data_IF_070852861957
#
_entry.id   IF_070852861957
#
_cell.length_a   1.000
_cell.length_b   1.000
_cell.length_c   1.000
_cell.angle_alpha   90.00
_cell.angle_beta   90.00
_cell.angle_gamma   90.00
#
_symmetry.space_group_name_H-M   'P 1'
#
loop_
_entity.id
_entity.type
_entity.pdbx_description
1 polymer ?
#
# COMPACT_ATOMS: atom_id res chain seq x y z
N UNK A 1 11.24 -8.96 11.70
CA UNK A 1 10.03 -8.12 11.01
C UNK A 1 10.55 -7.50 9.78
N UNK A 2 11.29 -6.83 10.11
CA UNK A 2 11.66 -5.64 8.89
C UNK A 2 12.07 -6.30 7.57
N UNK A 3 12.61 -7.05 6.99
CA UNK A 3 13.08 -8.32 6.41
C UNK A 3 12.42 -9.15 5.87
N UNK A 4 10.98 -9.65 6.65
CA UNK A 4 9.87 -10.27 6.40
C UNK A 4 8.62 -9.33 5.44
N UNK A 5 8.71 -8.56 6.04
CA UNK A 5 7.98 -7.39 5.24
C UNK A 5 8.42 -6.86 4.15
N UNK A 6 9.51 -6.47 4.04
CA UNK A 6 10.57 -6.29 2.63
C UNK A 6 10.24 -7.56 1.56
N UNK A 7 10.20 -8.41 1.70
CA UNK A 7 10.47 -10.03 1.08
C UNK A 7 8.68 -10.05 0.67
N UNK A 8 7.82 -9.76 1.44
CA UNK A 8 6.85 -9.84 1.34
C UNK A 8 6.30 -8.77 0.33
N UNK A 9 6.54 -7.83 0.95
CA UNK A 9 6.27 -6.28 -0.40
C UNK A 9 7.20 -6.80 -1.55
N UNK A 10 7.55 -7.25 -1.89
CA UNK A 10 8.94 -7.47 -3.07
C UNK A 10 7.46 -8.55 -4.10
N UNK A 11 7.26 -10.09 -2.72
CA UNK A 11 6.75 -10.41 -3.93
C UNK A 11 5.38 -10.33 -4.09
N UNK A 12 4.34 -9.58 -3.23
CA UNK A 12 3.30 -8.44 -3.77
C UNK A 12 3.37 -7.78 -4.95
N UNK A 13 4.53 -7.21 -5.06
CA UNK A 13 4.70 -6.32 -6.39
C UNK A 13 4.62 -7.43 -7.57
N UNK A 14 5.40 -8.49 -7.45
CA UNK A 14 5.88 -9.04 -8.34
C UNK A 14 4.35 -10.19 -9.04
N UNK A 15 3.49 -10.28 -8.00
CA UNK A 15 2.39 -10.76 -8.64
C UNK A 15 1.58 -9.97 -8.99
N UNK A 16 1.86 -8.76 -8.40
CA UNK A 16 0.88 -7.71 -9.77
C UNK A 16 1.35 -7.49 -10.76
N UNK A 17 2.98 -7.48 -10.93
CA UNK A 17 3.65 -6.97 -12.43
C UNK A 17 3.29 -8.23 -13.57
N UNK A 18 3.30 -9.07 -12.91
CA UNK A 18 2.83 -10.37 -13.74
C UNK A 18 1.15 -10.88 -13.91
N UNK A 19 0.28 -9.95 -13.68
CA UNK A 19 -1.03 -9.97 -13.76
C UNK A 19 -1.70 -10.80 -12.87
N UNK A 20 -0.83 -11.08 -11.51
CA UNK A 20 -1.42 -11.92 -10.77
C UNK A 20 -2.80 -10.80 -9.75
N UNK A 21 -2.66 -9.89 -9.66
CA UNK A 21 -3.15 -8.84 -8.53
C UNK A 21 -4.91 -9.04 -9.00
N UNK A 22 -5.20 -8.72 -7.61
CA UNK A 22 -7.08 -8.91 -7.71
C UNK A 22 -8.05 -7.90 -8.27
N UNK A 23 -7.13 -6.59 -8.23
CA UNK A 23 -8.02 -5.02 -8.04
C UNK A 23 -8.85 -5.01 -9.50
N UNK A 24 -7.48 -4.77 -10.22
CA UNK A 24 -8.42 -4.96 -12.06
C UNK A 24 -9.21 -6.27 -12.35
N UNK A 25 -8.68 -7.49 -11.89
CA UNK A 25 -9.94 -8.67 -12.06
C UNK A 25 -11.46 -8.68 -11.48
N UNK A 26 -11.06 -8.06 -10.07
CA UNK A 26 -12.69 -8.08 -9.46
C UNK A 26 -13.20 -6.89 -9.92
N UNK A 27 -12.54 -5.49 -10.50
CA UNK A 27 -13.00 -4.41 -11.40
C UNK A 27 -13.72 -4.96 -12.51
N UNK A 28 -13.24 -5.82 -13.18
CA UNK A 28 -13.64 -6.48 -14.13
C UNK A 28 -15.16 -7.08 -14.31
N UNK A 29 -14.91 -8.13 -13.04
CA UNK A 29 -15.70 -8.51 -12.65
C UNK A 29 -17.06 -7.90 -12.20
N UNK A 30 -16.98 -6.92 -11.55
CA UNK A 30 -18.01 -5.77 -11.02
C UNK A 30 -18.62 -5.55 -12.52
N UNK A 31 -17.82 -5.30 -13.13
CA UNK A 31 -18.23 -4.27 -14.55
C UNK A 31 -18.68 -4.72 -15.52
N UNK A 32 -18.28 -6.39 -15.48
CA UNK A 32 -19.47 -7.92 -16.09
C UNK A 32 -20.65 -7.56 -15.89
N UNK A 33 -20.93 -7.61 -14.85
CA UNK A 33 -22.35 -7.67 -13.85
C UNK A 33 -22.86 -6.39 -14.07
N UNK A 34 -22.74 -5.13 -14.26
CA UNK A 34 -23.17 -3.94 -14.37
C UNK A 34 -23.72 -3.99 -16.03
N UNK A 35 -22.32 -4.58 -17.01
CA UNK A 35 -22.73 -4.45 -18.46
C UNK A 35 -24.03 -5.62 -18.90
N UNK A 36 -24.15 -6.98 -18.10
CA UNK A 36 -25.06 -7.95 -18.37
C UNK A 36 -26.63 -7.27 -17.45
N UNK A 37 -26.71 -6.13 -17.11
CA UNK A 37 -28.00 -6.09 -16.67
C UNK A 37 -28.36 -7.01 -14.96
N UNK A 38 -26.95 -8.11 -14.73
CA UNK A 38 -27.60 -9.02 -13.85
C UNK A 38 -27.33 -8.20 -12.67
N UNK A 39 -27.88 -8.37 -11.66
CA UNK A 39 -27.80 -8.07 -10.32
C UNK A 39 -26.26 -8.04 -9.31
N UNK A 40 -25.67 -6.81 -9.28
CA UNK A 40 -24.79 -6.82 -8.65
C UNK A 40 -24.15 -7.99 -7.58
N UNK A 41 -22.78 -8.91 -7.91
CA UNK A 41 -22.95 -9.68 -6.61
C UNK A 41 -22.34 -9.22 -5.14
N UNK A 42 -23.17 -10.14 -4.08
CA UNK A 42 -22.91 -8.91 -2.99
C UNK A 42 -21.56 -9.10 -2.27
N UNK A 43 -20.78 -9.44 -2.60
CA UNK A 43 -19.10 -9.18 -2.52
C UNK A 43 -18.85 -7.71 -3.03
N UNK A 44 -19.23 -7.46 -4.13
CA UNK A 44 -19.27 -5.76 -4.70
C UNK A 44 -20.19 -4.43 -3.82
N UNK A 45 -21.26 -5.08 -2.98
CA UNK A 45 -21.96 -4.68 -2.24
C UNK A 45 -22.01 -4.56 -0.36
N UNK A 46 -20.60 -5.29 -0.37
CA UNK A 46 -20.21 -5.30 0.93
C UNK A 46 -19.43 -3.84 1.13
N UNK A 47 -19.72 -3.60 2.55
CA UNK A 47 -19.03 -2.18 3.26
C UNK A 47 -16.99 -2.79 3.19
N UNK A 48 -17.03 -3.85 3.28
CA UNK A 48 -15.44 -4.07 3.18
C UNK A 48 -14.68 -3.99 1.99
N UNK A 49 -15.70 -4.19 0.91
CA UNK A 49 -15.36 -3.91 -0.91
C UNK A 49 -15.09 -2.76 -1.10
N UNK A 50 -16.07 -2.25 -0.30
CA UNK A 50 -16.41 -0.74 -0.32
C UNK A 50 -14.80 0.01 -0.16
N UNK A 51 -14.83 -0.28 1.77
CA UNK A 51 -13.23 0.27 1.86
C UNK A 51 -12.15 -0.33 1.38
N UNK A 52 -11.84 -1.10 1.10
CA UNK A 52 -10.69 -1.59 0.39
C UNK A 52 -10.30 -0.96 -0.58
N UNK A 53 -11.11 -0.46 -1.27
CA UNK A 53 -11.13 0.93 -2.48
C UNK A 53 -10.80 1.94 -2.15
N UNK A 54 -11.03 2.33 -0.46
CA UNK A 54 -10.68 3.67 0.12
C UNK A 54 -9.24 3.67 0.13
N UNK A 55 -8.32 4.18 -0.73
CA UNK A 55 -7.12 4.09 -0.41
C UNK A 55 -6.87 5.50 -0.02
N UNK A 56 -6.44 5.56 1.47
CA UNK A 56 -5.61 6.54 2.60
C UNK A 56 -4.64 6.84 2.46
N UNK A 57 -3.36 6.42 1.71
CA UNK A 57 -2.36 6.08 1.12
C UNK A 57 -2.31 5.79 -0.44
N UNK A 58 -2.35 6.46 -1.27
CA UNK A 58 -2.01 6.08 -2.60
C UNK A 58 -0.78 6.57 -2.72
N UNK A 59 0.27 5.41 -3.40
CA UNK A 59 1.88 6.13 -3.73
C UNK A 59 2.24 5.65 -4.56
N UNK A 60 3.07 6.14 -5.36
CA UNK A 60 3.91 5.95 -7.11
C UNK A 60 5.30 5.99 -6.68
N UNK A 61 6.04 5.18 -7.39
CA UNK A 61 7.58 5.60 -7.58
C UNK A 61 7.73 5.89 -8.94
N UNK A 62 8.39 6.75 -9.12
CA UNK A 62 8.48 7.58 -10.58
C UNK A 62 10.43 8.16 -10.57
N UNK A 63 10.85 7.08 -10.83
CA UNK A 63 12.39 7.68 -11.28
C UNK A 63 12.54 8.07 -12.06
N UNK A 64 13.58 9.19 -12.09
CA UNK A 64 14.11 10.28 -13.21
C UNK A 64 15.47 10.36 -12.40
N UNK A 65 16.33 10.65 -13.37
CA UNK A 65 17.88 10.78 -13.24
C UNK A 65 18.18 12.15 -12.91
N UNK A 66 17.00 13.59 -13.99
CA UNK A 66 17.09 14.92 -13.20
C UNK A 66 16.50 14.94 -11.76
N UNK A 67 16.95 16.28 -10.98
CA UNK A 67 16.03 16.67 -10.22
C UNK A 67 14.63 16.70 -9.88
N UNK A 68 13.92 16.27 -10.74
CA UNK A 68 12.87 16.25 -11.10
C UNK A 68 11.82 15.94 -10.05
N UNK A 69 10.68 16.17 -10.14
CA UNK A 69 9.73 15.58 -8.60
C UNK A 69 7.89 15.32 -9.30
N UNK A 70 7.26 14.38 -9.45
CA UNK A 70 6.31 13.97 -9.41
C UNK A 70 5.56 14.50 -8.27
N UNK A 71 4.35 14.73 -8.55
CA UNK A 71 2.87 14.91 -7.25
C UNK A 71 1.61 15.40 -8.13
N UNK A 72 0.98 14.67 -6.78
CA UNK A 72 -0.32 14.85 -7.00
C UNK A 72 -1.18 14.39 -5.87
N UNK A 73 -2.47 14.99 -5.62
CA UNK A 73 -3.03 15.08 -4.51
C UNK A 73 -3.79 13.72 -3.75
N UNK A 74 -4.20 13.95 -2.69
CA UNK A 74 -4.65 12.22 -2.42
C UNK A 74 -6.12 12.01 -3.03
N UNK A 75 -6.00 11.05 -3.23
CA UNK A 75 -7.40 10.32 -3.85
C UNK A 75 -8.90 10.29 -2.88
N UNK A 76 -8.58 10.25 -2.01
CA UNK A 76 -9.52 10.65 -0.61
C UNK A 76 -9.51 11.52 -0.05
N UNK A 77 -10.59 12.08 0.67
CA UNK A 77 -10.50 13.55 1.13
C UNK A 77 -9.89 13.30 2.65
N UNK A 78 -9.93 12.21 3.29
CA UNK A 78 -9.01 11.41 4.62
C UNK A 78 -7.62 11.21 4.09
N UNK A 79 -6.70 10.84 3.27
CA UNK A 79 -5.99 10.81 2.39
C UNK A 79 -4.38 11.84 2.50
N UNK A 80 -3.45 10.69 1.79
CA UNK A 80 -2.54 11.11 1.17
C UNK A 80 -1.91 10.98 0.14
N UNK A 81 -1.50 11.59 -1.05
CA UNK A 81 -0.77 11.38 -2.32
C UNK A 81 0.65 10.95 -1.98
N UNK A 82 1.56 10.17 -1.98
CA UNK A 82 2.95 10.48 -1.97
C UNK A 82 4.00 9.45 -3.10
N UNK A 83 4.44 10.73 -3.78
CA UNK A 83 5.50 10.53 -4.68
C UNK A 83 6.80 10.25 -4.25
N UNK A 84 7.40 9.60 -5.02
CA UNK A 84 8.97 9.66 -4.71
C UNK A 84 9.46 9.01 -5.72
N UNK A 85 10.92 9.57 -5.75
CA UNK A 85 11.90 9.50 -6.27
C UNK A 85 12.93 9.03 -6.14
N UNK A 86 13.85 7.33 -5.67
CA UNK A 86 15.00 7.01 -5.04
C UNK A 86 16.09 7.35 -5.91
N UNK A 87 17.57 8.07 -5.57
CA UNK A 87 18.61 8.31 -6.00
C UNK A 87 19.53 7.18 -5.16
N UNK A 88 21.06 7.06 -6.13
CA UNK A 88 22.11 6.61 -4.73
C UNK A 88 22.26 6.98 -3.73
N UNK A 89 22.10 8.58 -2.88
CA UNK A 89 22.52 8.79 -1.95
C UNK A 89 21.17 9.58 -1.33
N UNK A 90 20.43 9.65 -1.79
CA UNK A 90 18.72 10.41 -1.47
C UNK A 90 17.69 10.03 -1.90
N UNK A 91 16.26 10.77 -1.40
CA UNK A 91 15.14 10.10 -1.69
C UNK A 91 14.42 11.10 -1.60
N UNK A 92 13.59 11.63 -2.99
CA UNK A 92 12.76 12.63 -2.90
C UNK A 92 11.58 12.68 -2.49
N UNK A 93 10.63 12.77 -1.52
CA UNK A 93 9.50 12.61 -1.24
C UNK A 93 8.08 13.72 -1.28
N UNK A 94 7.34 13.88 -1.99
CA UNK A 94 6.28 14.86 -2.70
C UNK A 94 5.13 14.17 -1.46
N UNK A 95 4.66 15.12 -0.34
CA UNK A 95 3.43 14.20 0.39
C UNK A 95 2.14 15.41 0.12
N UNK A 96 1.20 14.90 -0.14
CA UNK A 96 0.03 15.88 -0.40
C UNK A 96 -0.68 15.51 0.72
N UNK A 97 -2.01 16.11 1.22
CA UNK A 97 -3.76 16.22 1.87
C UNK A 97 -3.83 17.05 1.92
N UNK A 98 -5.40 17.04 2.13
CA UNK A 98 -6.26 18.26 1.80
C UNK A 98 -6.41 18.91 3.52
N UNK A 99 -6.13 20.25 3.20
CA UNK A 99 -6.31 21.26 4.16
C UNK A 99 -7.63 20.90 5.22
N UNK A 100 -8.58 20.61 3.92
CA UNK A 100 -9.71 20.75 4.81
C UNK A 100 -10.19 19.28 5.81
N UNK A 101 -8.96 18.49 5.71
CA UNK A 101 -9.25 16.94 6.42
C UNK A 101 -8.46 17.45 8.27
N UNK A 102 -9.18 17.28 9.50
CA UNK A 102 -8.58 17.57 10.58
C UNK A 102 -7.61 16.31 11.30
N UNK A 103 -7.41 15.31 10.41
CA UNK A 103 -7.56 14.17 10.56
C UNK A 103 -5.97 14.04 9.93
N UNK A 104 -5.20 14.70 8.84
CA UNK A 104 -4.25 14.70 7.77
C UNK A 104 -3.25 16.20 7.81
N UNK A 105 -2.13 15.62 7.98
CA UNK A 105 -1.07 16.83 8.16
C UNK A 105 0.40 16.48 7.35
N UNK A 106 -0.12 16.53 5.67
CA UNK A 106 1.29 16.15 4.84
C UNK A 106 2.88 16.99 5.76
N UNK A 107 3.03 17.67 6.22
CA UNK A 107 4.33 17.85 7.06
C UNK A 107 4.83 16.79 8.43
N UNK A 108 3.50 16.91 9.10
CA UNK A 108 3.24 16.05 10.23
C UNK A 108 4.34 14.14 9.31
N UNK A 109 3.10 14.08 8.57
CA UNK A 109 3.87 12.50 7.60
C UNK A 109 5.21 12.92 7.06
N UNK A 110 5.30 13.99 6.31
CA UNK A 110 6.85 13.54 5.91
C UNK A 110 8.03 13.62 7.38
N UNK A 111 7.54 14.55 7.97
CA UNK A 111 8.77 14.23 9.38
C UNK A 111 8.74 12.41 9.73
N UNK A 112 7.75 12.30 10.24
CA UNK A 112 6.93 10.69 10.65
C UNK A 112 8.31 10.06 9.55
N UNK A 113 7.74 9.87 8.31
CA UNK A 113 8.23 9.15 7.09
C UNK A 113 10.40 9.55 7.02
N UNK A 114 10.37 10.55 7.47
CA UNK A 114 12.22 10.76 7.45
C UNK A 114 12.32 9.69 8.69
N UNK A 115 11.85 9.87 9.67
CA UNK A 115 12.27 9.42 10.90
C UNK A 115 11.85 7.66 10.74
N UNK A 116 11.46 7.18 10.27
CA UNK A 116 10.64 5.43 9.68
C UNK A 116 12.04 5.42 9.10
N UNK A 117 12.54 5.91 8.20
CA UNK A 117 13.57 6.00 6.93
C UNK A 117 14.97 5.73 7.83
N UNK A 118 15.26 6.35 8.91
CA UNK A 118 16.76 6.67 9.53
C UNK A 118 16.25 5.30 10.54
N UNK A 119 15.11 5.22 11.42
CA UNK A 119 15.16 4.18 12.29
C UNK A 119 15.71 2.46 11.13
N UNK A 120 14.95 2.55 10.44
CA UNK A 120 15.12 1.43 9.14
C UNK A 120 16.95 1.72 8.83
N UNK A 121 17.19 2.50 8.30
CA UNK A 121 18.28 2.61 8.35
C UNK A 121 19.37 2.21 8.96
N UNK A 122 19.34 2.60 10.36
CA UNK A 122 19.98 1.88 12.01
C UNK A 122 19.73 0.30 12.30
N UNK A 123 18.82 -0.05 12.29
CA UNK A 123 18.32 -1.79 12.50
C UNK A 123 18.96 -1.87 10.49
N UNK A 124 19.33 -1.67 9.68
CA UNK A 124 20.09 -2.12 8.56
C UNK A 124 21.72 -2.48 9.21
N UNK A 125 22.04 -1.26 9.03
CA UNK A 125 23.41 -0.93 9.85
C UNK A 125 23.66 -1.79 11.03
N UNK A 126 23.03 -1.55 12.46
CA UNK A 126 23.11 -2.80 13.19
C UNK A 126 23.28 -4.42 13.23
N UNK A 127 23.27 -4.47 12.12
CA UNK A 127 23.36 -6.00 11.70
C UNK A 127 23.48 -6.07 9.82
N UNK A 128 24.88 -5.67 9.54
CA UNK A 128 24.69 -5.50 7.69
C UNK A 128 24.14 -7.25 7.36
N UNK A 129 25.20 -7.89 7.82
CA UNK A 129 25.00 -9.52 7.49
C UNK A 129 23.81 -9.95 7.39
N UNK A 130 23.20 -9.93 8.26
CA UNK A 130 21.40 -10.28 8.45
C UNK A 130 20.69 -9.94 7.37
N UNK A 131 20.81 -8.62 7.24
CA UNK A 131 20.36 -7.55 6.30
C UNK A 131 20.25 -7.94 5.36
N UNK A 132 21.20 -8.57 5.09
CA UNK A 132 21.38 -8.79 2.66
C UNK A 132 20.90 -10.02 3.02
N UNK A 133 20.24 -11.08 3.80
CA UNK A 133 19.68 -12.34 4.12
C UNK A 133 18.36 -12.40 3.90
N UNK A 134 17.23 -13.31 3.00
CA UNK A 134 15.79 -13.30 3.19
C UNK A 134 15.53 -13.44 4.35
N UNK A 135 14.53 -13.02 4.72
CA UNK A 135 13.71 -14.00 5.58
C UNK A 135 13.64 -15.23 5.82
N UNK A 136 13.95 -16.33 7.03
CA UNK A 136 13.80 -17.64 6.90
C UNK A 136 12.50 -17.96 7.34
N UNK A 137 11.71 -17.57 7.54
CA UNK A 137 10.23 -17.86 7.85
C UNK A 137 9.34 -17.58 6.27
N UNK A 138 8.95 -18.94 6.24
CA UNK A 138 7.93 -19.00 4.69
C UNK A 138 7.04 -17.61 5.10
N UNK A 139 7.02 -17.23 3.79
CA UNK A 139 5.71 -15.98 3.41
C UNK A 139 4.45 -17.20 3.40
N UNK A 140 3.69 -17.57 4.28
CA UNK A 140 2.27 -17.77 4.60
C UNK A 140 1.23 -16.85 4.77
N UNK A 141 0.49 -16.79 3.25
CA UNK A 141 -0.38 -16.09 2.97
C UNK A 141 -1.77 -17.57 3.53
N UNK A 142 -2.57 -17.20 4.54
CA UNK A 142 -3.80 -17.89 4.77
C UNK A 142 -4.69 -17.03 4.90
N UNK A 143 -6.01 -17.06 4.43
CA UNK A 143 -7.72 -16.81 4.76
C UNK A 143 -7.59 -17.01 5.77
N UNK A 144 -7.63 -16.28 6.94
CA UNK A 144 -8.35 -16.41 8.27
C UNK A 144 -9.34 -17.17 8.62
N UNK A 145 -9.32 -18.54 8.97
CA UNK A 145 -10.94 -19.03 9.24
C UNK A 145 -11.75 -18.04 10.04
N UNK A 146 -13.11 -17.80 9.40
CA UNK A 146 -14.41 -16.74 9.94
C UNK A 146 -14.41 -17.36 11.43
N UNK A 147 -13.88 -16.87 12.19
CA UNK A 147 -14.44 -16.88 13.63
C UNK A 147 -16.22 -16.76 13.86
N UNK A 148 -16.57 -18.07 13.54
CA UNK A 148 -18.14 -18.21 13.61
C UNK A 148 -18.26 -17.75 15.48
N UNK A 149 -18.55 -16.70 15.41
CA UNK A 149 -19.62 -15.98 16.78
C UNK A 149 -20.59 -16.89 16.29
N UNK A 150 -20.90 -17.88 17.27
CA UNK A 150 -22.14 -18.50 17.32
C UNK A 150 -22.91 -17.42 18.17
N UNK A 151 -23.97 -16.67 17.10
CA UNK A 151 -25.20 -15.73 18.37
C UNK A 151 -26.04 -17.00 18.91
N UNK A 152 -25.74 -17.18 19.88
CA UNK A 152 -26.38 -17.48 20.37
C UNK A 152 -27.57 -16.97 20.91
N UNK A 153 -28.77 -16.49 20.24
CA UNK A 153 -30.09 -16.00 21.17
C UNK A 153 -31.02 -17.75 22.02
#
# INVERSE_FOLDING_TARGET
>A
MLRKAMDWQTEVMLENILGYGVDNHLLGLRQTAVESGEALPEIFQDRIYSESNQFRLSTSQVPTTSDSVMCYGAVVNDGYGAAYNPHPDYIVIVVSSWHNCSITNSAKFATNLQEALREMKELVLSNPELAKTKATEPLEWRIPEETTSSVTE
#
